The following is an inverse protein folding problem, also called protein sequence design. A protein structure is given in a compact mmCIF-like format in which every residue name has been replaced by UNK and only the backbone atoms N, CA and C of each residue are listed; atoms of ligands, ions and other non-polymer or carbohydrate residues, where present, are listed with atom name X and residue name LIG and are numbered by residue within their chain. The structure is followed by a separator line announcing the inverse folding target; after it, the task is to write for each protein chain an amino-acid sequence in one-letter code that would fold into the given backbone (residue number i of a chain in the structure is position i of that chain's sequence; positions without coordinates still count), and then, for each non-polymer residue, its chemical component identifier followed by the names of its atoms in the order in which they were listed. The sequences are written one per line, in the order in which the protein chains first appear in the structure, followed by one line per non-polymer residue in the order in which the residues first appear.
data_IF_545881838608
#
_entry.id   IF_545881838608
#
_cell.length_a   1.000
_cell.length_b   1.000
_cell.length_c   1.000
_cell.angle_alpha   90.00
_cell.angle_beta   90.00
_cell.angle_gamma   90.00
#
_symmetry.space_group_name_H-M   'P 1'
#
loop_
_entity.id
_entity.type
_entity.pdbx_description
1 polymer ?
#
# COMPACT_ATOMS: atom_id res chain seq x y z
N UNK A 1 -4.78 -46.69 -36.89
CA UNK A 1 -3.50 -45.73 -37.00
C UNK A 1 -4.97 -44.10 -37.19
N UNK A 2 -6.03 -44.54 -38.17
CA UNK A 2 -6.69 -42.99 -37.93
C UNK A 2 -7.15 -42.45 -36.77
N UNK A 3 -7.35 -43.21 -35.62
CA UNK A 3 -8.10 -43.03 -34.61
C UNK A 3 -7.30 -42.34 -33.66
N UNK A 4 -5.80 -42.48 -33.79
CA UNK A 4 -4.39 -42.34 -32.73
C UNK A 4 -4.07 -40.79 -33.42
N UNK A 5 -4.11 -40.47 -34.96
CA UNK A 5 -3.75 -39.01 -35.41
C UNK A 5 -5.30 -38.05 -35.19
N UNK A 6 -6.04 -38.53 -34.73
CA UNK A 6 -7.05 -37.72 -34.00
C UNK A 6 -7.13 -37.28 -32.58
N UNK A 7 -6.42 -37.87 -31.56
CA UNK A 7 -5.84 -37.76 -30.58
C UNK A 7 -5.13 -37.01 -30.66
N UNK A 8 -4.14 -37.19 -30.86
CA UNK A 8 -2.61 -36.04 -31.05
C UNK A 8 -3.25 -34.91 -31.77
N UNK A 9 -3.93 -34.49 -32.18
CA UNK A 9 -4.53 -33.26 -32.69
C UNK A 9 -5.53 -32.18 -31.53
N UNK A 10 -5.89 -33.46 -30.69
CA UNK A 10 -6.89 -32.77 -29.72
C UNK A 10 -5.59 -31.90 -28.55
N UNK A 11 -4.31 -32.78 -28.44
CA UNK A 11 -3.57 -32.09 -27.68
C UNK A 11 -2.38 -31.12 -27.92
N UNK A 12 -2.87 -30.66 -29.27
CA UNK A 12 -2.38 -29.47 -29.22
C UNK A 12 -3.14 -28.10 -29.58
N UNK A 13 -4.19 -28.20 -29.26
CA UNK A 13 -5.40 -27.10 -28.95
C UNK A 13 -5.43 -26.85 -27.74
N UNK A 14 -5.50 -27.95 -26.66
CA UNK A 14 -5.17 -27.73 -25.74
C UNK A 14 -4.05 -26.80 -24.72
N UNK A 15 -2.96 -26.48 -25.53
CA UNK A 15 -2.26 -24.89 -24.92
C UNK A 15 -2.36 -23.92 -25.69
N UNK A 16 -3.75 -23.66 -25.50
CA UNK A 16 -4.37 -22.07 -25.71
C UNK A 16 -4.81 -22.20 -24.31
N UNK A 17 -3.96 -21.55 -23.35
CA UNK A 17 -4.08 -20.48 -22.16
C UNK A 17 -2.49 -20.49 -21.73
N UNK A 18 -1.45 -19.51 -22.59
CA UNK A 18 -0.17 -19.34 -22.02
C UNK A 18 -1.07 -18.18 -21.84
N UNK A 19 -0.93 -17.67 -20.89
CA UNK A 19 -1.28 -15.73 -20.03
C UNK A 19 0.36 -15.28 -20.36
N UNK A 20 0.75 -14.65 -21.23
CA UNK A 20 1.92 -13.76 -22.12
C UNK A 20 2.42 -13.26 -20.63
N UNK A 21 4.15 -13.94 -20.11
CA UNK A 21 4.37 -13.21 -18.84
C UNK A 21 4.84 -12.25 -19.71
N UNK A 22 5.22 -11.89 -20.97
CA UNK A 22 5.41 -10.39 -21.47
C UNK A 22 4.41 -9.12 -20.26
N UNK A 23 3.26 -9.46 -19.95
CA UNK A 23 2.01 -8.83 -19.07
C UNK A 23 2.92 -8.81 -18.04
N UNK A 24 3.53 -9.25 -17.34
CA UNK A 24 4.06 -9.05 -15.97
C UNK A 24 5.39 -8.53 -15.97
N UNK A 25 5.80 -8.00 -16.96
CA UNK A 25 6.82 -6.90 -17.13
C UNK A 25 6.32 -5.87 -16.78
N UNK A 26 5.31 -5.69 -17.79
CA UNK A 26 4.48 -3.93 -17.46
C UNK A 26 3.78 -4.16 -16.42
N UNK A 27 3.57 -4.93 -15.92
CA UNK A 27 2.96 -5.03 -14.62
C UNK A 27 3.42 -4.27 -13.15
N UNK A 28 5.55 -4.31 -13.04
CA UNK A 28 6.19 -4.20 -12.03
C UNK A 28 6.39 -2.88 -11.96
N UNK A 29 6.79 -1.97 -12.78
CA UNK A 29 7.15 -0.50 -12.73
C UNK A 29 5.59 0.54 -13.01
N UNK A 30 5.08 1.34 -12.30
CA UNK A 30 3.98 2.19 -12.01
C UNK A 30 3.93 3.10 -13.29
N UNK A 31 3.36 3.10 -14.35
CA UNK A 31 3.50 3.65 -15.48
C UNK A 31 2.59 4.97 -15.13
N UNK A 32 3.62 5.99 -15.34
CA UNK A 32 3.20 7.32 -15.00
C UNK A 32 1.74 7.58 -16.09
N UNK A 33 1.73 7.06 -17.15
CA UNK A 33 0.13 6.94 -17.87
C UNK A 33 -0.43 6.48 -17.62
N UNK A 34 -0.67 5.15 -16.94
CA UNK A 34 -1.54 4.11 -16.46
C UNK A 34 -2.37 5.65 -15.19
N UNK A 35 -1.36 5.70 -13.99
CA UNK A 35 -1.66 6.87 -12.96
C UNK A 35 -2.70 8.13 -13.55
N UNK A 36 -1.86 8.63 -14.83
CA UNK A 36 -2.77 9.88 -15.81
C UNK A 36 -3.72 9.17 -16.19
N UNK A 37 -4.53 8.00 -16.83
CA UNK A 37 -5.38 7.52 -17.32
C UNK A 37 -6.30 7.67 -16.34
N UNK A 38 -6.24 7.24 -14.94
CA UNK A 38 -7.34 7.10 -14.12
C UNK A 38 -7.47 7.82 -13.19
N UNK A 39 -6.43 9.02 -13.08
CA UNK A 39 -6.51 10.64 -13.03
C UNK A 39 -7.53 11.01 -13.69
N UNK A 40 -7.62 10.75 -15.09
CA UNK A 40 -8.42 11.90 -16.06
C UNK A 40 -9.84 11.00 -15.63
N UNK A 41 -9.99 9.24 -15.77
CA UNK A 41 -11.31 8.93 -15.33
C UNK A 41 -12.07 9.52 -14.42
N UNK A 42 -10.96 9.55 -12.81
CA UNK A 42 -12.16 9.90 -12.02
C UNK A 42 -12.35 11.57 -11.97
N UNK A 43 -11.57 12.60 -12.63
CA UNK A 43 -11.83 13.48 -12.94
C UNK A 43 -13.03 13.80 -13.43
N UNK A 44 -13.58 13.05 -14.71
CA UNK A 44 -14.70 13.12 -15.44
C UNK A 44 -15.93 12.41 -14.78
N UNK A 45 -15.43 11.37 -14.23
CA UNK A 45 -16.58 10.52 -13.26
C UNK A 45 -17.13 11.50 -12.01
N UNK A 46 -15.89 13.02 -11.27
CA UNK A 46 -16.59 13.47 -10.07
C UNK A 46 -16.96 14.92 -11.24
N UNK A 47 -17.07 15.38 -12.32
CA UNK A 47 -17.43 16.12 -13.26
C UNK A 47 -18.80 15.95 -13.17
N UNK A 48 -19.04 14.63 -13.77
CA UNK A 48 -20.52 14.13 -14.51
C UNK A 48 -21.26 13.91 -12.98
N UNK A 49 -20.94 13.52 -11.70
CA UNK A 49 -21.85 12.15 -10.77
C UNK A 49 -22.09 13.38 -9.96
N UNK A 50 -21.42 14.63 -9.62
CA UNK A 50 -20.51 14.86 -8.12
C UNK A 50 -20.15 13.95 -7.05
N UNK A 51 -20.14 13.20 -7.47
CA UNK A 51 -19.45 11.68 -6.41
C UNK A 51 -18.04 11.34 -6.97
N UNK A 52 -17.33 11.10 -5.95
CA UNK A 52 -15.98 9.88 -6.24
C UNK A 52 -16.17 8.35 -6.50
N UNK A 53 -15.55 8.08 -7.03
CA UNK A 53 -15.49 6.35 -7.45
C UNK A 53 -14.65 5.92 -6.91
N UNK A 54 -15.10 5.97 -5.45
CA UNK A 54 -14.90 4.85 -4.14
C UNK A 54 -15.50 4.24 -3.89
N UNK A 55 -14.60 3.13 -3.82
CA UNK A 55 -15.42 1.56 -2.78
C UNK A 55 -15.89 1.85 -1.32
N UNK A 56 -17.09 1.71 -1.20
CA UNK A 56 -17.83 1.34 0.53
C UNK A 56 -16.69 0.71 1.32
N UNK A 57 -16.41 1.35 1.80
CA UNK A 57 -16.05 0.58 3.36
C UNK A 57 -16.10 1.39 4.72
N UNK A 58 -16.26 0.12 5.93
CA UNK A 58 -16.46 0.98 6.97
C UNK A 58 -15.28 1.38 7.48
N UNK A 59 -15.93 2.08 8.44
CA UNK A 59 -15.39 3.01 8.76
C UNK A 59 -13.83 3.20 9.73
N UNK A 60 -13.81 1.85 9.97
CA UNK A 60 -12.34 1.26 11.13
C UNK A 60 -11.28 1.17 10.10
N UNK A 61 -11.80 1.12 9.20
CA UNK A 61 -10.42 1.24 7.95
C UNK A 61 -9.52 2.33 8.07
N UNK A 62 -8.34 1.97 8.41
CA UNK A 62 -7.26 3.44 7.75
C UNK A 62 -7.85 4.37 7.17
N UNK A 63 -7.74 5.65 7.25
CA UNK A 63 -8.34 7.06 5.96
C UNK A 63 -7.70 6.51 4.90
N UNK A 64 -6.10 6.24 4.19
CA UNK A 64 -5.65 5.64 3.50
C UNK A 64 -6.42 4.34 2.45
N UNK A 65 -7.03 3.38 3.56
CA UNK A 65 -7.34 2.24 2.78
C UNK A 65 -8.75 2.70 2.44
N UNK A 66 -9.44 3.96 3.10
CA UNK A 66 -10.83 4.22 3.29
C UNK A 66 -10.97 4.38 1.35
N UNK A 67 -10.10 4.95 0.61
CA UNK A 67 -10.61 5.93 -0.71
C UNK A 67 -10.09 5.09 -1.70
N UNK A 68 -10.25 3.84 -1.39
CA UNK A 68 -9.87 2.98 -2.48
C UNK A 68 -10.46 3.11 -3.94
N UNK A 69 -10.37 3.37 -5.07
CA UNK A 69 -10.47 3.33 -5.98
C UNK A 69 -11.53 2.55 -6.11
N UNK A 70 -12.82 2.54 -7.59
CA UNK A 70 -14.06 1.68 -7.52
C UNK A 70 -13.77 1.37 -8.91
N UNK A 71 -13.13 0.68 -9.60
CA UNK A 71 -12.50 1.06 -11.16
C UNK A 71 -14.24 -0.11 -11.60
N UNK A 72 -15.23 -0.09 -10.98
CA UNK A 72 -16.22 -0.44 -11.41
C UNK A 72 -17.58 0.51 -11.96
N UNK A 73 -17.18 1.48 -11.36
CA UNK A 73 -17.86 3.20 -11.53
C UNK A 73 -17.18 3.62 -13.19
N UNK A 74 -16.07 3.48 -13.18
CA UNK A 74 -14.98 4.27 -14.28
C UNK A 74 -15.49 3.41 -15.69
N UNK A 75 -15.58 2.31 -15.61
CA UNK A 75 -15.53 1.20 -16.08
C UNK A 75 -17.28 1.14 -17.33
N UNK A 76 -17.57 1.20 -18.57
CA UNK A 76 -16.39 1.36 -19.67
C UNK A 76 -16.18 3.25 -20.17
N UNK A 77 -17.13 3.59 -19.41
CA UNK A 77 -17.52 5.03 -19.65
C UNK A 77 -16.46 5.94 -19.84
N UNK A 78 -15.62 5.90 -19.06
CA UNK A 78 -14.83 7.37 -18.13
C UNK A 78 -13.43 6.08 -18.44
N UNK A 79 -13.29 4.68 -18.39
CA UNK A 79 -12.10 3.86 -18.64
C UNK A 79 -12.52 2.70 -18.72
N UNK A 80 -11.74 1.82 -19.86
CA UNK A 80 -11.57 0.63 -20.77
C UNK A 80 -11.98 -0.51 -19.96
N UNK A 81 -10.70 -0.18 -19.41
CA UNK A 81 -10.24 -1.48 -17.90
C UNK A 81 -9.58 -1.21 -17.09
N UNK A 82 -9.52 -1.88 -16.06
CA UNK A 82 -8.17 -1.88 -15.06
C UNK A 82 -7.19 -1.65 -15.72
N UNK A 83 -6.23 -0.58 -14.94
CA UNK A 83 -4.95 -1.02 -14.92
C UNK A 83 -4.38 -2.60 -14.94
N UNK A 84 -3.27 -2.70 -15.89
CA UNK A 84 -2.79 -3.96 -15.78
C UNK A 84 -1.95 -4.08 -14.51
N UNK A 85 -1.53 -3.25 -13.89
CA UNK A 85 -0.33 -3.24 -12.33
C UNK A 85 -1.40 -3.02 -11.23
N UNK A 86 -2.62 -2.50 -11.68
CA UNK A 86 -3.90 -2.83 -10.48
C UNK A 86 -4.29 -4.40 -10.14
N UNK A 87 -4.36 -4.26 -8.42
CA UNK A 87 -4.82 -5.47 -7.83
C UNK A 87 -6.09 -6.34 -8.51
N UNK A 88 -6.85 -5.23 -8.99
CA UNK A 88 -7.97 -6.03 -9.68
C UNK A 88 -7.54 -6.39 -10.86
N UNK A 89 -6.45 -6.16 -11.47
CA UNK A 89 -6.20 -6.93 -12.89
C UNK A 89 -4.96 -7.95 -12.58
N UNK A 90 -4.99 -8.33 -11.05
CA UNK A 90 -3.92 -9.18 -10.71
C UNK A 90 -2.54 -8.99 -10.77
N UNK A 91 -1.99 -7.69 -10.41
CA UNK A 91 -1.18 -6.77 -10.48
C UNK A 91 -1.22 -6.70 -8.19
N UNK A 92 0.02 -5.47 -7.96
CA UNK A 92 0.44 -5.78 -7.10
C UNK A 92 0.01 -4.05 -6.66
N UNK A 93 -0.31 -3.05 -7.25
CA UNK A 93 -0.62 -2.11 -6.86
C UNK A 93 -2.25 -1.46 -6.30
N UNK A 94 -2.71 -1.24 -5.35
CA UNK A 94 -4.02 -0.64 -4.69
C UNK A 94 -4.30 0.78 -5.65
N UNK A 95 -4.82 1.26 -5.99
CA UNK A 95 -5.24 2.82 -6.60
C UNK A 95 -6.37 3.56 -5.42
N UNK A 96 -5.56 4.35 -5.10
CA UNK A 96 -6.25 5.04 -4.09
C UNK A 96 -6.90 6.70 -4.72
N UNK A 97 -7.52 7.46 -3.55
CA UNK A 97 -7.64 8.99 -3.72
C UNK A 97 -7.28 9.90 -2.52
N UNK A 98 -6.44 10.46 -2.56
CA UNK A 98 -5.74 11.31 -2.07
C UNK A 98 -6.31 12.75 -1.71
N UNK A 99 -6.68 13.40 -0.76
CA UNK A 99 -6.66 15.12 -1.13
C UNK A 99 -8.60 15.47 -1.13
N UNK A 100 -9.14 14.24 -1.04
CA UNK A 100 -10.96 14.00 -1.59
C UNK A 100 -11.57 15.15 -1.48
N UNK A 101 -10.92 15.90 -0.44
CA UNK A 101 -12.33 17.04 -0.23
C UNK A 101 -12.50 18.28 -1.19
N UNK A 102 -10.85 18.21 -1.72
CA UNK A 102 -10.47 19.60 -2.56
C UNK A 102 -9.80 19.49 -3.85
N UNK A 103 -8.76 18.10 -4.04
CA UNK A 103 -8.67 18.62 -5.05
C UNK A 103 -7.63 16.92 -5.05
N UNK A 104 -8.64 15.71 -5.63
CA UNK A 104 -8.46 14.30 -5.40
C UNK A 104 -7.40 13.75 -6.50
N UNK A 105 -6.43 13.57 -6.00
CA UNK A 105 -5.25 12.71 -6.35
C UNK A 105 -5.40 11.68 -6.20
N UNK A 106 -5.01 10.68 -7.74
CA UNK A 106 -4.67 9.20 -7.82
C UNK A 106 -3.39 9.09 -7.36
N UNK A 107 -3.18 8.17 -6.37
CA UNK A 107 -2.08 7.60 -5.65
C UNK A 107 -1.85 5.67 -5.54
N UNK A 108 -1.25 5.44 -5.10
CA UNK A 108 -0.91 3.71 -5.21
C UNK A 108 -0.68 3.50 -3.74
N UNK A 109 -1.44 2.44 -3.39
CA UNK A 109 -0.73 1.27 -2.00
C UNK A 109 -0.03 0.00 -3.37
N UNK A 110 1.57 -0.24 -2.70
CA UNK A 110 2.20 -0.70 -2.60
C UNK A 110 1.53 -2.30 -1.69
N UNK A 111 1.41 -2.91 -2.61
CA UNK A 111 0.61 -4.71 -1.72
C UNK A 111 1.79 -5.65 -1.44
N UNK A 112 2.87 -5.01 -2.07
CA UNK A 112 3.93 -6.46 -1.65
C UNK A 112 4.03 -6.64 -0.42
N UNK A 113 4.28 -4.97 0.42
CA UNK A 113 4.51 -5.12 1.89
C UNK A 113 3.61 -6.23 2.78
N UNK A 114 2.58 -6.16 1.93
CA UNK A 114 0.94 -6.62 2.82
C UNK A 114 1.05 -8.19 3.71
N UNK A 115 2.18 -8.85 2.79
CA UNK A 115 2.41 -10.15 3.35
C UNK A 115 3.23 -10.19 4.94
N UNK A 116 4.56 -9.43 4.65
CA UNK A 116 5.16 -9.36 6.22
C UNK A 116 4.25 -8.93 6.91
N UNK A 117 3.69 -7.71 6.61
CA UNK A 117 2.66 -6.88 7.52
C UNK A 117 1.61 -8.16 8.09
N UNK A 118 1.19 -9.47 7.33
CA UNK A 118 -0.23 -9.96 7.92
C UNK A 118 0.93 -10.99 8.89
N UNK A 119 1.98 -11.83 8.05
CA UNK A 119 2.92 -12.65 8.70
C UNK A 119 3.40 -11.91 10.07
N UNK A 120 3.40 -11.11 10.32
CA UNK A 120 4.51 -10.44 11.89
C UNK A 120 2.40 -10.01 12.98
N UNK A 121 1.62 -9.23 11.99
CA UNK A 121 0.37 -9.30 12.80
C UNK A 121 0.00 -11.08 13.37
N UNK A 122 0.22 -12.10 12.04
CA UNK A 122 -0.08 -13.22 13.17
C UNK A 122 0.48 -14.03 14.23
N UNK A 123 2.03 -13.15 14.17
CA UNK A 123 2.71 -13.74 14.90
C UNK A 123 2.58 -13.00 16.45
N UNK A 124 2.17 -12.05 16.38
CA UNK A 124 1.56 -11.05 17.83
C UNK A 124 0.55 -11.84 17.70
N UNK A 125 -0.42 -11.94 16.86
CA UNK A 125 -1.60 -12.60 17.94
C UNK A 125 -1.42 -13.89 18.67
N UNK A 126 -0.91 -14.65 17.27
CA UNK A 126 -0.42 -16.30 18.57
C UNK A 126 0.44 -15.94 19.81
N UNK A 127 1.18 -15.51 19.76
CA UNK A 127 2.04 -14.87 21.44
C UNK A 127 0.62 -14.36 22.27
N UNK A 128 0.27 -13.31 21.65
CA UNK A 128 -1.17 -12.69 22.70
C UNK A 128 -2.22 -13.17 23.08
N UNK A 129 -2.77 -14.82 22.33
CA UNK A 129 -3.54 -15.88 22.66
C UNK A 129 -2.69 -16.98 23.88
N UNK A 130 -1.66 -17.02 24.17
CA UNK A 130 -0.66 -17.86 25.14
C UNK A 130 -0.99 -16.66 26.03
N UNK A 131 -0.67 -15.34 25.56
CA UNK A 131 0.38 -14.83 26.62
C UNK A 131 -0.92 -13.33 27.66
N UNK A 132 -1.76 -13.67 26.89
CA UNK A 132 -2.92 -12.53 27.47
C UNK A 132 -2.45 -10.55 26.96
N UNK A 133 -1.22 -10.58 26.38
CA UNK A 133 -0.85 -9.00 26.46
C UNK A 133 0.54 -9.54 25.16
N UNK A 134 1.03 -8.15 24.53
CA UNK A 134 1.90 -8.42 23.81
C UNK A 134 3.32 -8.38 24.18
N UNK A 135 4.29 -8.99 23.77
CA UNK A 135 5.71 -9.26 24.13
C UNK A 135 6.48 -7.88 24.21
N UNK A 136 6.53 -6.74 24.63
CA UNK A 136 6.59 -4.90 24.40
C UNK A 136 8.12 -5.00 24.95
N UNK A 137 8.87 -4.55 24.36
CA UNK A 137 10.36 -4.40 24.48
C UNK A 137 10.40 -2.91 24.72
N UNK A 138 9.88 -2.21 24.21
CA UNK A 138 9.98 -0.67 23.98
C UNK A 138 8.87 0.43 23.63
N UNK A 139 8.72 0.90 24.70
CA UNK A 139 7.28 2.28 24.00
C UNK A 139 8.74 3.74 23.03
N UNK A 140 8.20 3.69 21.92
CA UNK A 140 8.89 4.41 20.80
C UNK A 140 8.26 5.53 21.14
N UNK A 141 7.26 5.87 20.94
CA UNK A 141 6.06 7.02 21.24
C UNK A 141 4.70 6.39 21.87
N UNK A 142 4.14 7.76 22.19
CA UNK A 142 2.44 6.94 22.63
C UNK A 142 1.93 6.59 21.77
N UNK A 143 1.48 5.51 22.06
CA UNK A 143 0.29 4.48 21.30
C UNK A 143 1.70 3.79 19.88
N UNK A 144 2.44 3.51 20.15
CA UNK A 144 3.58 2.61 19.29
C UNK A 144 4.48 2.05 19.83
N UNK A 145 4.62 0.80 19.87
CA UNK A 145 5.62 -0.35 20.24
C UNK A 145 6.42 -1.20 20.01
N UNK A 146 7.70 -0.98 20.09
CA UNK A 146 8.36 -2.19 19.73
C UNK A 146 8.18 -3.50 20.31
N UNK A 147 7.97 -4.75 19.61
CA UNK A 147 7.88 -5.90 20.23
C UNK A 147 9.57 -6.67 20.44
N UNK A 148 9.41 -7.17 21.12
CA UNK A 148 10.34 -8.32 21.06
C UNK A 148 10.29 -9.38 20.65
N UNK A 149 10.89 -9.22 19.05
CA UNK A 149 10.77 -10.09 18.42
C UNK A 149 11.21 -11.60 18.44
N UNK A 150 12.38 -11.98 19.70
CA UNK A 150 12.87 -13.36 20.11
C UNK A 150 11.64 -13.65 20.66
N UNK A 151 10.89 -13.15 21.65
CA UNK A 151 9.77 -14.08 22.53
C UNK A 151 9.01 -14.03 21.35
N UNK A 152 8.57 -13.48 20.09
CA UNK A 152 7.56 -13.89 18.73
C UNK A 152 8.82 -15.02 18.01
N UNK A 153 9.29 -15.74 18.48
CA UNK A 153 10.63 -16.55 17.68
C UNK A 153 10.44 -16.27 16.40
N UNK A 154 10.78 -14.74 16.18
CA UNK A 154 11.69 -14.30 14.63
C UNK A 154 13.11 -14.18 15.16
N UNK A 155 14.05 -13.92 14.05
CA UNK A 155 15.38 -14.25 14.40
C UNK A 155 16.03 -12.80 14.24
N UNK A 156 15.08 -12.30 13.82
CA UNK A 156 15.37 -10.68 13.64
C UNK A 156 14.26 -9.77 14.05
N UNK A 157 14.43 -8.52 13.80
CA UNK A 157 13.20 -6.84 14.36
C UNK A 157 12.55 -7.60 12.65
N UNK A 158 11.41 -7.67 12.28
CA UNK A 158 10.97 -8.04 10.88
C UNK A 158 10.75 -6.24 10.57
N UNK A 159 11.18 -6.16 9.17
CA UNK A 159 10.89 -4.99 7.99
C UNK A 159 9.88 -5.39 6.73
N UNK A 160 9.39 -4.36 6.00
CA UNK A 160 9.15 -4.93 4.67
C UNK A 160 9.95 -3.72 3.89
N UNK A 161 10.15 -3.80 2.29
CA UNK A 161 10.36 -3.25 1.29
C UNK A 161 9.58 -1.59 1.39
N UNK A 162 10.66 -0.69 1.06
CA UNK A 162 9.91 0.78 1.36
C UNK A 162 9.55 0.49 -0.70
N UNK A 163 8.54 1.07 -0.57
CA UNK A 163 7.61 1.66 -2.28
C UNK A 163 8.33 3.20 -2.63
N UNK A 164 9.39 3.60 -1.88
CA UNK A 164 9.42 5.14 -1.92
C UNK A 164 11.10 5.20 -2.06
N UNK A 165 11.80 4.28 -1.36
CA UNK A 165 13.00 3.57 -2.15
C UNK A 165 13.83 2.25 -2.06
N UNK A 166 14.36 1.98 -3.18
CA UNK A 166 14.94 0.42 -3.39
C UNK A 166 15.70 0.01 -2.50
N UNK A 167 16.56 0.30 -1.44
CA UNK A 167 17.46 -0.04 -1.04
C UNK A 167 16.66 0.29 0.74
N UNK A 168 15.89 0.77 1.03
CA UNK A 168 15.10 1.41 2.20
C UNK A 168 14.16 -0.13 2.96
N UNK A 169 14.47 -0.66 4.03
CA UNK A 169 13.74 -1.24 4.70
C UNK A 169 13.01 -0.89 5.79
N UNK A 170 11.75 -0.86 6.15
CA UNK A 170 10.82 -0.13 7.13
C UNK A 170 10.62 -0.91 8.41
N UNK A 171 11.14 -0.90 9.51
CA UNK A 171 10.60 -2.05 10.55
C UNK A 171 9.18 -1.88 10.64
N UNK A 172 8.66 -2.84 11.36
CA UNK A 172 7.28 -3.20 11.94
C UNK A 172 7.16 -2.85 13.08
N UNK A 173 6.25 -2.21 13.93
CA UNK A 173 6.01 -2.16 15.40
C UNK A 173 4.18 -2.32 15.25
N UNK A 174 4.11 -2.44 16.28
CA UNK A 174 2.41 -2.21 16.88
C UNK A 174 1.91 -1.41 17.36
N UNK A 175 0.71 -0.97 16.80
CA UNK A 175 0.01 0.70 17.59
C UNK A 175 -0.63 -0.14 19.00
N UNK A 176 -1.36 1.26 19.76
CA UNK A 176 -2.19 0.92 21.12
C UNK A 176 -3.28 -0.32 20.57
N UNK A 177 -3.78 -0.41 19.07
CA UNK A 177 -4.99 -1.82 19.20
C UNK A 177 -4.41 -2.99 18.76
N UNK A 178 -3.25 -3.19 18.79
CA UNK A 178 -2.53 -4.03 18.80
C UNK A 178 -2.07 -4.23 16.83
N UNK A 179 -2.87 -3.26 16.14
CA UNK A 179 -2.29 -3.59 15.01
C UNK A 179 -1.05 -3.52 14.43
N UNK A 180 -0.22 -4.00 13.10
CA UNK A 180 1.15 -3.44 12.50
C UNK A 180 1.00 -2.86 11.61
N UNK A 181 1.85 -1.41 12.43
CA UNK A 181 2.17 -0.27 11.72
C UNK A 181 3.78 -0.62 10.89
N UNK A 182 3.64 0.54 10.08
CA UNK A 182 5.22 0.53 9.34
C UNK A 182 5.91 2.25 9.70
N UNK A 183 6.87 1.74 9.76
CA UNK A 183 7.90 2.75 10.38
C UNK A 183 8.45 3.54 8.73
N UNK A 184 7.73 4.67 8.84
CA UNK A 184 8.57 5.13 7.45
C UNK A 184 9.71 6.50 7.85
N UNK A 185 9.68 6.48 8.96
CA UNK A 185 10.74 7.31 9.62
C UNK A 185 12.07 7.69 8.45
N UNK A 186 12.81 6.79 7.86
CA UNK A 186 13.82 6.51 7.46
C UNK A 186 13.68 7.35 6.05
N UNK A 187 12.07 6.93 5.16
CA UNK A 187 11.87 7.41 3.78
C UNK A 187 11.16 8.73 3.82
N UNK A 188 10.86 9.70 5.41
CA UNK A 188 10.54 10.60 5.27
C UNK A 188 11.72 11.58 5.69
N UNK A 189 12.70 11.32 6.04
CA UNK A 189 13.79 11.93 6.28
C UNK A 189 14.46 11.82 5.05
N UNK A 190 14.98 10.63 4.12
CA UNK A 190 15.41 10.84 2.35
C UNK A 190 14.20 11.76 2.32
N UNK A 191 13.26 12.25 1.81
CA UNK A 191 12.02 12.77 1.37
C UNK A 191 12.35 14.34 1.91
N UNK A 192 12.49 14.55 2.88
CA UNK A 192 12.49 16.26 3.36
C UNK A 192 13.64 16.82 3.07
N UNK A 193 14.82 15.58 3.27
CA UNK A 193 16.16 16.12 2.68
C UNK A 193 16.50 16.27 0.90
N UNK A 194 15.06 15.90 0.29
CA UNK A 194 15.36 15.73 -1.34
C UNK A 194 14.55 16.95 -1.59
N UNK A 195 13.35 17.03 -1.02
CA UNK A 195 12.25 17.90 -1.27
C UNK A 195 12.21 19.55 -0.67
N UNK A 196 12.31 20.57 -0.95
CA UNK A 196 11.28 21.55 -0.43
C UNK A 196 10.49 21.76 0.27
N UNK A 197 10.17 21.97 2.02
CA UNK A 197 9.30 22.11 2.60
C UNK A 197 8.84 23.34 3.87
N UNK A 198 7.81 23.49 3.66
CA UNK A 198 7.63 24.07 4.96
C UNK A 198 7.21 23.77 6.72
N UNK A 199 7.58 22.67 7.17
CA UNK A 199 7.15 21.66 8.17
C UNK A 199 7.86 22.28 8.77
N UNK A 200 6.78 22.40 10.33
CA UNK A 200 7.24 22.93 11.65
C UNK A 200 6.22 21.65 12.32
N UNK A 201 6.91 21.98 13.84
CA UNK A 201 7.29 21.17 14.73
C UNK A 201 5.17 21.07 14.68
N UNK A 202 4.47 20.29 14.98
CA UNK A 202 3.42 19.93 15.49
C UNK A 202 2.36 18.92 13.68
N UNK A 203 3.34 19.64 12.70
CA UNK A 203 2.81 19.39 11.39
C UNK A 203 2.74 17.59 11.00
N UNK A 204 1.72 17.00 10.36
CA UNK A 204 2.20 15.94 9.83
C UNK A 204 2.71 15.88 8.61
N UNK A 205 4.28 15.22 8.65
CA UNK A 205 5.08 15.39 7.50
C UNK A 205 5.18 14.57 6.50
N UNK A 206 4.11 13.34 6.97
CA UNK A 206 4.08 11.79 5.88
C UNK A 206 3.50 13.00 4.45
N UNK A 207 3.14 14.15 4.25
CA UNK A 207 2.42 14.74 3.38
C UNK A 207 3.74 14.63 2.53
N UNK A 208 5.03 14.91 2.49
CA UNK A 208 5.95 15.00 1.90
C UNK A 208 6.41 13.99 1.14
N UNK A 209 5.85 12.64 1.49
CA UNK A 209 5.99 11.45 0.59
C UNK A 209 4.90 11.44 -0.80
N UNK A 210 3.43 11.83 0.07
CA UNK A 210 1.98 11.57 -0.82
C UNK A 210 2.51 12.93 -1.84
N UNK A 211 3.25 14.07 -1.51
CA UNK A 211 3.36 15.16 -3.01
C UNK A 211 4.36 15.01 -4.15
N UNK A 212 5.02 14.30 -3.56
CA UNK A 212 6.28 13.81 -4.33
C UNK A 212 6.45 12.47 -4.81
N UNK A 213 5.77 11.45 -4.37
CA UNK A 213 6.02 10.57 -5.31
C UNK A 213 4.58 9.98 -5.18
N UNK A 214 4.67 8.62 -6.34
CA UNK A 214 3.09 8.14 -6.47
C UNK A 214 2.43 7.16 -5.68
N UNK A 215 3.44 7.19 -3.86
CA UNK A 215 2.79 6.29 -3.51
C UNK A 215 2.16 6.28 -2.37
N UNK A 216 1.60 5.94 -1.30
CA UNK A 216 1.21 6.61 -0.38
C UNK A 216 1.36 6.00 1.07
N UNK A 217 1.94 6.55 2.26
CA UNK A 217 2.68 5.59 3.17
C UNK A 217 1.84 4.46 4.09
N UNK A 218 0.98 3.97 3.53
CA UNK A 218 0.04 2.58 3.85
C UNK A 218 0.37 1.97 5.39
N UNK A 219 -0.25 1.58 5.98
CA UNK A 219 0.02 1.19 7.28
C UNK A 219 0.97 2.19 8.27
N UNK A 220 0.43 3.36 8.36
CA UNK A 220 1.16 4.31 8.75
C UNK A 220 0.41 5.26 9.76
N UNK A 221 1.01 5.57 11.07
CA UNK A 221 0.74 6.48 11.56
C UNK A 221 1.25 7.99 12.08
N UNK A 222 0.74 9.41 11.97
CA UNK A 222 0.92 10.29 11.86
C UNK A 222 2.86 10.68 12.41
N UNK A 223 3.43 11.34 11.74
CA UNK A 223 4.82 11.72 12.32
C UNK A 223 4.78 13.89 12.29
N UNK A 224 5.37 13.68 13.12
CA UNK A 224 5.95 15.43 12.87
C UNK A 224 7.78 15.50 13.27
N UNK A 225 7.79 16.60 13.30
CA UNK A 225 9.52 17.60 13.43
C UNK A 225 9.61 17.77 14.58
N UNK A 226 10.49 17.20 15.78
CA UNK A 226 11.07 17.78 17.22
C UNK A 226 12.08 17.92 17.00
N UNK A 227 12.57 18.93 17.41
CA UNK A 227 14.04 19.69 17.52
C UNK A 227 14.60 19.11 16.22
N UNK A 228 13.96 19.47 15.02
CA UNK A 228 14.43 18.90 14.02
C UNK A 228 14.54 17.55 13.66
N UNK A 229 14.40 16.84 14.38
CA UNK A 229 13.92 15.38 14.25
C UNK A 229 12.69 14.40 13.81
N UNK A 230 12.77 13.70 12.83
CA UNK A 230 11.57 12.84 12.29
C UNK A 230 11.23 11.90 14.01
N UNK A 231 9.78 12.53 14.15
CA UNK A 231 9.10 12.00 15.70
C UNK A 231 7.38 11.45 14.94
N UNK A 232 7.89 10.04 15.71
CA UNK A 232 6.16 9.49 15.94
C UNK A 232 4.99 10.67 16.71
N UNK A 233 4.01 11.53 15.66
CA UNK A 233 3.51 11.75 16.02
C UNK A 233 2.41 10.96 17.75
N UNK A 234 2.89 11.29 18.77
CA UNK A 234 2.20 10.52 19.76
C UNK A 234 0.01 11.02 19.69
N UNK A 235 -0.78 10.12 19.49
CA UNK A 235 -2.08 10.13 19.56
C UNK A 235 -2.31 10.83 20.96
#
# INVERSE_FOLDING_TARGET
MKKLLLLTFALFLLTGCLYPDEQKAENQVPYKEQILSVQHAVVQYRLENQALPVQQREAETNVFQQNVVNFQKLIPKYLQQPPGNSFESGGIFQYVLVNVEEDPQVKLIDLTMTRGIQEFQRAVNEYRRKNRFAPVQEVVATGVFLLDHEKLNLKEQPTVKSPFHPDHRLPLFIDGDGQVIVDYTIDIIYALNKFEHSYSEGDDVRGILIDNFLFIPAYSVPYTLEEGMVVFSGR
#
